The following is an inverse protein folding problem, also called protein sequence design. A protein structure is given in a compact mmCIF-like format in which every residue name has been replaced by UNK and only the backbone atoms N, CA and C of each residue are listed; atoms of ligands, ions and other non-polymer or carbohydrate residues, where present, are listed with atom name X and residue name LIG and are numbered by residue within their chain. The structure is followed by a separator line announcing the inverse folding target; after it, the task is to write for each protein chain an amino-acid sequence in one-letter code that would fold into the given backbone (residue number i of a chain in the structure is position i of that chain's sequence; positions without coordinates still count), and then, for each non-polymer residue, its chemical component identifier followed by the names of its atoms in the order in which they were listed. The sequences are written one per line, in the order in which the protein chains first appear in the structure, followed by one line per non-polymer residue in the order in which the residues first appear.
data_IF_853321644238
#
_entry.id   IF_853321644238
#
_cell.length_a   1.000
_cell.length_b   1.000
_cell.length_c   1.000
_cell.angle_alpha   90.00
_cell.angle_beta   90.00
_cell.angle_gamma   90.00
#
_symmetry.space_group_name_H-M   'P 1'
#
loop_
_entity.id
_entity.type
_entity.pdbx_description
1 polymer ?
#
# COMPACT_ATOMS: atom_id res chain seq x y z
N UNK A 1 33.37 1.58 -4.16
CA UNK A 1 31.64 1.38 -3.73
C UNK A 1 31.24 2.78 -3.91
N UNK A 2 30.27 2.87 -5.19
CA UNK A 2 29.74 3.93 -5.71
C UNK A 2 28.57 4.21 -4.52
N UNK A 3 28.82 6.01 -4.26
CA UNK A 3 27.88 6.20 -3.19
C UNK A 3 26.54 6.41 -4.27
N UNK A 4 25.64 5.67 -3.68
CA UNK A 4 23.97 6.05 -4.30
C UNK A 4 23.84 7.85 -4.49
N UNK A 5 23.60 8.33 -5.68
CA UNK A 5 23.08 9.62 -5.94
C UNK A 5 21.62 9.90 -5.48
N UNK A 6 21.94 10.90 -4.92
CA UNK A 6 20.31 11.25 -4.64
C UNK A 6 19.07 11.64 -5.91
N UNK A 7 19.68 11.93 -6.90
CA UNK A 7 18.95 12.13 -8.05
C UNK A 7 18.33 10.92 -8.48
N UNK A 8 18.91 9.89 -8.30
CA UNK A 8 19.19 8.48 -8.71
C UNK A 8 18.86 7.14 -7.74
N UNK A 9 17.96 7.41 -6.63
CA UNK A 9 17.94 6.34 -5.55
C UNK A 9 17.74 4.92 -6.18
N UNK A 10 18.76 3.94 -5.55
CA UNK A 10 18.60 2.59 -5.93
C UNK A 10 17.04 1.82 -5.54
N UNK A 11 17.07 1.12 -6.60
CA UNK A 11 16.10 0.29 -6.11
C UNK A 11 15.43 -0.27 -4.66
N UNK A 12 14.79 -0.60 -3.63
CA UNK A 12 15.40 -1.15 -2.67
C UNK A 12 14.79 -2.86 -3.04
N UNK A 13 15.75 -3.21 -2.11
CA UNK A 13 15.45 -4.96 -2.34
C UNK A 13 14.23 -5.52 -1.29
N UNK A 14 12.96 -5.31 -1.37
CA UNK A 14 12.04 -5.52 -0.41
C UNK A 14 11.70 -7.06 -0.35
N UNK A 15 11.77 -7.47 0.77
CA UNK A 15 11.24 -8.85 0.58
C UNK A 15 9.17 -8.65 0.78
N UNK A 16 8.88 -9.83 0.03
CA UNK A 16 7.33 -9.75 0.12
C UNK A 16 6.69 -10.25 1.27
N UNK A 17 5.99 -9.88 1.88
CA UNK A 17 4.98 -10.21 2.65
C UNK A 17 3.65 -11.10 2.34
N UNK A 18 3.59 -11.94 3.31
CA UNK A 18 2.11 -12.38 2.48
C UNK A 18 1.28 -11.88 3.93
N UNK A 19 0.23 -11.45 2.63
CA UNK A 19 -1.04 -11.31 3.98
C UNK A 19 -1.56 -12.25 5.16
N UNK A 20 -1.89 -11.87 6.21
CA UNK A 20 -2.03 -12.88 7.36
C UNK A 20 -3.73 -12.82 7.39
N UNK A 21 -4.36 -13.79 7.78
CA UNK A 21 -6.11 -13.39 7.66
C UNK A 21 -6.64 -12.89 8.35
N UNK A 22 -5.73 -11.95 9.20
CA UNK A 22 -6.31 -11.35 10.45
C UNK A 22 -6.06 -9.97 9.32
N UNK A 23 -5.02 -9.48 9.17
CA UNK A 23 -4.89 -8.15 7.97
C UNK A 23 -5.94 -7.83 7.15
N UNK A 24 -6.25 -9.31 6.44
CA UNK A 24 -7.11 -9.16 5.38
C UNK A 24 -8.35 -8.76 5.38
N UNK A 25 -9.22 -9.80 6.77
CA UNK A 25 -10.13 -9.19 7.78
C UNK A 25 -10.44 -7.47 8.17
N UNK A 26 -9.37 -7.12 8.51
CA UNK A 26 -9.30 -5.67 8.66
C UNK A 26 -9.43 -4.97 7.76
N UNK A 27 -8.62 -5.29 6.81
CA UNK A 27 -8.54 -4.38 5.39
C UNK A 27 -10.11 -4.06 4.79
N UNK A 28 -10.16 -5.41 4.81
CA UNK A 28 -11.93 -5.82 4.06
C UNK A 28 -13.10 -4.99 5.05
N UNK A 29 -12.90 -4.64 6.42
CA UNK A 29 -13.93 -4.09 7.22
C UNK A 29 -13.39 -2.33 6.80
N UNK A 30 -11.98 -2.17 6.35
CA UNK A 30 -11.99 -0.70 5.93
C UNK A 30 -12.34 -0.35 4.70
N UNK A 31 -12.59 -1.26 3.99
CA UNK A 31 -12.91 -1.00 2.72
C UNK A 31 -14.33 -1.10 2.14
N UNK A 32 -15.30 -1.37 3.72
CA UNK A 32 -16.92 -0.78 3.18
C UNK A 32 -16.97 0.76 2.22
N UNK A 33 -17.34 0.97 1.63
CA UNK A 33 -17.62 1.76 1.36
C UNK A 33 -18.47 2.91 1.92
N UNK A 34 -18.31 3.95 2.53
CA UNK A 34 -18.80 4.78 3.17
C UNK A 34 -20.04 5.30 1.68
N UNK A 35 -20.75 5.20 2.47
CA UNK A 35 -22.44 5.22 1.35
C UNK A 35 -22.45 7.27 1.07
N UNK A 36 -21.27 7.53 1.62
CA UNK A 36 -21.16 8.92 1.53
C UNK A 36 -20.32 9.58 0.49
N UNK A 37 -20.66 10.01 -1.09
CA UNK A 37 -20.20 10.93 -2.07
C UNK A 37 -19.95 10.38 -3.14
N UNK A 38 -20.64 9.23 -3.36
CA UNK A 38 -21.01 10.05 -5.03
C UNK A 38 -21.66 10.77 -5.47
N UNK A 39 -20.66 12.05 -5.92
CA UNK A 39 -21.56 13.00 -5.92
C UNK A 39 -22.25 12.97 -7.15
N UNK A 40 -23.68 13.08 -7.41
CA UNK A 40 -24.55 12.87 -8.07
C UNK A 40 -24.23 13.96 -9.27
N UNK A 41 -24.44 13.76 -10.63
CA UNK A 41 -24.83 15.04 -11.49
C UNK A 41 -23.36 16.18 -11.56
#
# INVERSE_FOLDING_TARGET
MTTPSAETPQPRDIALELETPEQAADLEAQSEPSEETAPGE
#
